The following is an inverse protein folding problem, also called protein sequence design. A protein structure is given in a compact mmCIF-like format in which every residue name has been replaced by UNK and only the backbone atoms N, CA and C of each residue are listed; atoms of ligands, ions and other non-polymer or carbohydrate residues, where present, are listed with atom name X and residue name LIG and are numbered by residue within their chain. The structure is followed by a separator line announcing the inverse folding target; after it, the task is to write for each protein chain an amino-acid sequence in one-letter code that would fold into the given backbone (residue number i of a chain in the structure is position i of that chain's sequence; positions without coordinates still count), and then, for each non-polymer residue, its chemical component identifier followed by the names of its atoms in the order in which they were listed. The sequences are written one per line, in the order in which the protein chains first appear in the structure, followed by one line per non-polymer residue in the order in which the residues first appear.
data_IF_225166793965
#
_entry.id   IF_225166793965
#
_cell.length_a   1.000
_cell.length_b   1.000
_cell.length_c   1.000
_cell.angle_alpha   90.00
_cell.angle_beta   90.00
_cell.angle_gamma   90.00
#
_symmetry.space_group_name_H-M   'P 1'
#
loop_
_entity.id
_entity.type
_entity.pdbx_description
1 polymer ?
#
# COMPACT_ATOMS: atom_id res chain seq x y z
N UNK A 1 1.01 6.20 14.99
CA UNK A 1 0.74 4.90 14.13
C UNK A 1 -0.30 5.25 13.34
N UNK A 2 -0.07 4.78 12.04
CA UNK A 2 -1.48 4.86 11.44
C UNK A 2 -2.21 3.85 11.70
N UNK A 3 -3.44 3.55 11.70
CA UNK A 3 -4.48 2.57 11.94
C UNK A 3 -5.45 3.07 10.83
N UNK A 4 -6.35 1.39 10.34
CA UNK A 4 -7.20 1.40 10.07
C UNK A 4 -8.46 0.86 10.15
N UNK A 5 -8.77 1.48 10.80
CA UNK A 5 -10.10 1.14 12.08
C UNK A 5 -11.46 0.28 11.11
N UNK A 6 -11.75 -0.83 11.90
CA UNK A 6 -12.93 -1.57 10.93
C UNK A 6 -13.76 -0.37 10.80
N UNK A 7 -14.46 -1.11 9.68
CA UNK A 7 -15.76 -0.30 9.52
C UNK A 7 -15.71 1.18 8.92
N UNK A 8 -14.74 1.06 8.53
CA UNK A 8 -13.77 2.95 8.05
C UNK A 8 -14.60 2.77 6.66
N UNK A 9 -14.63 4.08 6.24
CA UNK A 9 -15.00 4.61 4.96
C UNK A 9 -13.79 4.61 4.52
N UNK A 10 -13.97 4.18 2.73
CA UNK A 10 -12.77 4.37 1.67
C UNK A 10 -13.82 5.16 0.64
N UNK A 11 -12.30 5.38 -0.10
CA UNK A 11 -12.43 6.48 -1.15
C UNK A 11 -11.27 6.17 -1.86
N UNK A 12 -12.07 6.25 -3.46
CA UNK A 12 -10.86 5.71 -4.89
C UNK A 12 -10.19 7.04 -4.91
N UNK A 13 -8.89 6.75 -5.14
CA UNK A 13 -7.77 7.53 -5.60
C UNK A 13 -7.51 7.14 -6.94
N UNK A 14 -6.59 7.93 -7.65
CA UNK A 14 -6.23 7.21 -9.03
C UNK A 14 -4.66 7.63 -8.87
N UNK A 15 -3.76 6.93 -8.75
CA UNK A 15 -2.16 7.03 -9.06
C UNK A 15 -1.79 6.92 -10.32
N UNK A 16 -0.44 7.32 -10.90
CA UNK A 16 0.38 6.95 -12.05
C UNK A 16 1.10 5.96 -11.56
N UNK A 17 1.58 5.13 -11.91
CA UNK A 17 2.55 4.26 -11.22
C UNK A 17 3.56 3.71 -12.60
N UNK A 18 4.54 3.46 -12.31
CA UNK A 18 5.62 3.19 -13.34
C UNK A 18 4.97 1.46 -13.83
N UNK A 19 5.59 0.68 -14.81
CA UNK A 19 5.07 -0.13 -14.96
C UNK A 19 5.91 -1.03 -14.28
N UNK A 20 7.23 -1.44 -14.30
CA UNK A 20 7.69 -2.06 -13.30
C UNK A 20 7.35 -2.44 -12.09
N UNK A 21 6.87 -0.72 -11.55
CA UNK A 21 6.55 -1.39 -9.93
C UNK A 21 5.34 -1.89 -9.97
N UNK A 22 3.81 -1.91 -10.46
CA UNK A 22 3.14 -2.66 -10.92
C UNK A 22 2.75 -3.79 -11.18
N UNK A 23 4.07 -4.41 -12.03
CA UNK A 23 3.69 -5.65 -12.59
C UNK A 23 4.98 -6.36 -10.80
N UNK A 24 5.62 -5.91 -10.52
CA UNK A 24 6.39 -6.06 -9.26
C UNK A 24 5.33 -6.51 -7.91
N UNK A 25 4.53 -5.67 -7.62
CA UNK A 25 3.53 -5.28 -6.82
C UNK A 25 2.66 -6.76 -6.96
N UNK A 26 2.00 -6.69 -8.09
CA UNK A 26 1.46 -7.90 -8.77
C UNK A 26 1.99 -9.32 -8.20
N UNK A 27 3.14 -9.85 -8.47
CA UNK A 27 3.42 -10.80 -8.50
C UNK A 27 3.61 -11.01 -7.24
N UNK A 28 3.76 -9.87 -6.55
CA UNK A 28 4.06 -10.05 -4.87
C UNK A 28 2.97 -10.13 -4.14
N UNK A 29 1.94 -10.03 -4.58
CA UNK A 29 0.67 -10.40 -3.98
C UNK A 29 -0.01 -11.53 -4.35
N UNK A 30 0.28 -11.73 -5.89
CA UNK A 30 0.16 -13.55 -5.99
C UNK A 30 0.87 -14.46 -5.60
N UNK A 31 2.01 -14.25 -5.13
CA UNK A 31 3.17 -14.87 -4.19
C UNK A 31 2.45 -14.91 -2.78
N UNK A 32 1.97 -13.86 -1.96
CA UNK A 32 1.34 -13.52 -1.13
C UNK A 32 -0.06 -14.54 -0.94
N UNK A 33 -0.77 -14.41 -1.98
CA UNK A 33 -2.13 -14.95 -1.88
C UNK A 33 -2.70 -13.68 -1.17
N UNK A 34 -2.53 -12.15 -1.51
CA UNK A 34 -3.43 -11.56 -1.13
C UNK A 34 -3.68 -10.65 -2.39
N UNK A 35 -4.98 -9.83 -2.12
CA UNK A 35 -5.78 -8.85 -3.30
C UNK A 35 -4.35 -7.85 -3.24
N UNK A 36 -4.53 -7.75 -4.61
CA UNK A 36 -3.08 -6.18 -4.89
C UNK A 36 -3.76 -5.01 -4.21
N UNK A 37 -4.80 -4.39 -3.86
CA UNK A 37 -5.12 -3.50 -3.42
C UNK A 37 -4.82 -3.56 -1.71
N UNK A 38 -5.25 -4.39 -1.15
CA UNK A 38 -4.38 -5.00 0.39
C UNK A 38 -3.09 -5.03 0.41
N UNK A 39 -2.58 -5.34 -0.62
CA UNK A 39 -1.19 -5.49 -0.49
C UNK A 39 -0.53 -3.80 -0.78
N UNK A 40 -1.10 -2.61 -1.93
CA UNK A 40 -1.30 -1.57 -1.63
C UNK A 40 -0.84 -0.65 0.00
N UNK A 41 -2.50 -0.67 -0.09
CA UNK A 41 -2.66 -0.52 1.59
C UNK A 41 -1.43 -0.54 2.34
N UNK A 42 -0.85 -1.71 2.75
CA UNK A 42 -0.15 -2.09 3.86
C UNK A 42 0.82 -1.19 3.49
N UNK A 43 1.41 -1.48 2.27
CA UNK A 43 2.76 -1.01 1.37
C UNK A 43 3.04 0.61 1.78
N UNK A 44 1.91 1.69 1.87
CA UNK A 44 1.52 2.65 1.76
C UNK A 44 1.44 3.14 3.50
N UNK A 45 0.79 2.05 3.99
CA UNK A 45 0.84 2.45 5.55
C UNK A 45 2.08 2.25 6.09
N UNK A 46 3.03 1.21 5.56
CA UNK A 46 4.50 1.31 6.12
C UNK A 46 5.41 2.32 5.56
N UNK A 47 4.78 3.02 4.21
CA UNK A 47 5.73 3.90 3.82
C UNK A 47 5.46 5.14 4.90
N UNK A 48 4.19 5.72 5.26
CA UNK A 48 4.18 6.83 5.77
C UNK A 48 5.38 6.38 7.32
N UNK A 49 4.84 6.00 8.06
CA UNK A 49 5.28 5.37 9.43
C UNK A 49 6.58 5.61 9.38
N UNK A 50 7.29 5.26 7.87
CA UNK A 50 8.61 5.36 8.31
C UNK A 50 9.22 6.49 7.37
N UNK A 51 8.37 7.30 6.61
CA UNK A 51 8.66 8.78 6.14
C UNK A 51 8.93 9.83 7.64
N UNK A 52 8.12 9.42 8.79
CA UNK A 52 8.10 10.38 9.59
C UNK A 52 9.48 10.33 10.28
N UNK A 53 9.98 8.69 10.58
CA UNK A 53 11.49 8.10 10.97
C UNK A 53 12.38 8.87 9.92
N UNK A 54 12.27 9.08 9.02
CA UNK A 54 13.37 9.41 8.19
C UNK A 54 13.65 11.14 7.92
N UNK A 55 12.25 11.63 8.54
CA UNK A 55 12.72 13.22 8.30
C UNK A 55 12.97 13.73 9.66
N UNK A 56 13.70 12.69 10.63
CA UNK A 56 14.60 12.81 11.62
C UNK A 56 15.41 13.34 11.65
#
# INVERSE_FOLDING_TARGET
MLKIPKGYDSISKTFRLPVELVEEMEELAFKNKISLNKLVVQCLIYAMENIEKAEE
#
